data_IF_752086757089
#
_entry.id   IF_752086757089
#
_cell.length_a   1.000
_cell.length_b   1.000
_cell.length_c   1.000
_cell.angle_alpha   90.00
_cell.angle_beta   90.00
_cell.angle_gamma   90.00
#
_symmetry.space_group_name_H-M   'P 1'
#
loop_
_entity.id
_entity.type
_entity.pdbx_description
1 polymer ?
#
# COMPACT_ATOMS: atom_id res chain seq x y z
N UNK A 1 14.70 53.50 -16.37
CA UNK A 1 15.63 53.08 -15.42
C UNK A 1 14.36 53.53 -14.11
N UNK A 2 13.37 52.89 -13.79
CA UNK A 2 12.25 53.05 -12.95
C UNK A 2 12.74 52.34 -11.93
N UNK A 3 12.28 52.84 -10.21
CA UNK A 3 13.11 52.59 -9.12
C UNK A 3 11.96 51.42 -8.34
N UNK A 4 12.16 49.96 -8.19
CA UNK A 4 11.33 49.12 -7.43
C UNK A 4 10.82 49.36 -6.34
N UNK A 5 10.14 49.30 -5.52
CA UNK A 5 9.20 49.70 -4.93
C UNK A 5 9.12 48.75 -3.70
N UNK A 6 9.99 48.97 -2.48
CA UNK A 6 10.42 48.40 -1.46
C UNK A 6 9.02 47.76 -0.40
N UNK A 7 8.84 46.52 -0.43
CA UNK A 7 7.99 45.58 0.14
C UNK A 7 8.05 44.32 1.21
N UNK A 8 9.20 44.70 1.19
CA UNK A 8 9.63 43.86 2.07
C UNK A 8 9.34 43.37 3.73
N UNK A 9 8.87 44.36 4.59
CA UNK A 9 8.79 44.48 6.01
C UNK A 9 7.35 43.85 6.07
N UNK A 10 6.63 43.51 5.77
CA UNK A 10 5.24 43.21 6.08
C UNK A 10 5.22 41.50 6.35
N UNK A 11 6.10 40.71 4.98
CA UNK A 11 6.46 39.51 5.45
C UNK A 11 6.84 39.03 6.31
N UNK A 12 7.83 39.65 7.08
CA UNK A 12 8.73 39.13 8.03
C UNK A 12 8.03 38.68 9.37
N UNK A 13 6.81 39.92 9.63
CA UNK A 13 5.92 39.55 11.02
C UNK A 13 5.26 38.38 10.89
N UNK A 14 4.37 37.97 9.87
CA UNK A 14 3.52 36.76 10.06
C UNK A 14 4.51 35.42 10.14
N UNK A 15 5.99 35.42 9.18
CA UNK A 15 6.82 34.53 9.36
C UNK A 15 6.98 34.28 10.96
N UNK A 16 7.13 35.48 11.31
CA UNK A 16 8.20 34.67 13.23
C UNK A 16 6.43 34.34 14.28
N UNK A 17 5.53 34.78 13.63
CA UNK A 17 4.63 34.25 14.49
C UNK A 17 3.79 32.65 13.87
N UNK A 18 4.32 32.44 12.88
CA UNK A 18 4.08 31.46 12.52
C UNK A 18 5.02 30.09 13.30
N UNK A 19 6.20 30.62 13.61
CA UNK A 19 7.62 29.94 13.74
C UNK A 19 7.24 29.55 15.43
N UNK A 20 6.56 30.33 16.35
CA UNK A 20 6.02 30.67 17.56
C UNK A 20 4.90 29.55 18.11
N UNK A 21 4.27 29.37 17.24
CA UNK A 21 2.75 28.45 17.39
C UNK A 21 2.93 26.95 17.21
N UNK A 22 4.64 26.32 16.72
CA UNK A 22 4.73 25.07 16.86
C UNK A 22 4.68 24.83 18.13
N UNK A 23 3.78 24.94 19.14
CA UNK A 23 3.94 24.19 19.95
C UNK A 23 4.15 22.66 19.92
N UNK A 24 5.10 21.70 20.75
CA UNK A 24 4.87 20.04 20.36
C UNK A 24 3.44 19.87 20.71
N UNK A 25 3.65 19.56 18.90
CA UNK A 25 1.86 18.69 18.70
C UNK A 25 2.48 17.10 19.30
N UNK A 26 1.59 16.95 19.83
CA UNK A 26 1.69 15.10 20.49
C UNK A 26 0.99 14.85 19.82
N UNK A 27 1.74 13.55 19.12
CA UNK A 27 1.57 12.39 17.84
C UNK A 27 1.68 11.30 18.70
N UNK A 28 0.33 10.14 18.33
CA UNK A 28 0.02 8.86 18.56
C UNK A 28 0.35 8.23 17.52
N UNK A 29 1.11 7.36 17.16
CA UNK A 29 1.14 6.21 16.74
C UNK A 29 0.31 4.72 16.92
N UNK A 30 -0.24 4.39 15.98
CA UNK A 30 -1.05 3.15 16.48
C UNK A 30 -0.94 2.27 15.52
N UNK A 31 0.48 1.37 15.31
CA UNK A 31 0.59 0.34 14.99
C UNK A 31 -0.12 -1.18 15.15
N UNK A 32 -1.12 -1.29 13.64
CA UNK A 32 -1.74 -2.28 13.95
C UNK A 32 -0.82 -3.75 13.05
N UNK A 33 -1.02 -4.67 13.76
CA UNK A 33 -0.26 -5.76 13.35
C UNK A 33 -1.12 -7.08 13.50
N UNK A 34 -1.38 -8.14 12.40
CA UNK A 34 -2.29 -8.98 12.00
C UNK A 34 -1.45 -10.28 11.96
N UNK A 35 -1.28 -10.83 13.04
CA UNK A 35 -0.42 -12.64 12.77
C UNK A 35 0.75 -12.75 13.12
N UNK A 36 1.12 -13.83 13.31
CA UNK A 36 2.64 -14.35 13.31
C UNK A 36 3.16 -14.83 12.15
N UNK A 37 2.95 -14.83 11.18
CA UNK A 37 3.88 -15.26 9.79
C UNK A 37 4.95 -14.78 9.92
N UNK A 38 6.26 -15.75 9.88
CA UNK A 38 7.76 -15.82 10.01
C UNK A 38 7.96 -14.36 8.65
N UNK A 39 7.11 -13.90 7.45
CA UNK A 39 7.68 -13.37 6.33
C UNK A 39 7.26 -11.77 6.10
N UNK A 40 5.62 -12.07 6.82
CA UNK A 40 4.76 -10.52 7.17
C UNK A 40 4.64 -9.97 8.25
N UNK A 41 4.34 -10.81 9.18
CA UNK A 41 3.46 -10.77 10.74
C UNK A 41 4.44 -10.11 11.68
N UNK A 42 3.90 -10.03 12.53
CA UNK A 42 4.78 -9.45 14.23
C UNK A 42 6.33 -9.45 14.58
N UNK A 43 6.54 -10.84 13.73
CA UNK A 43 8.07 -11.11 13.93
C UNK A 43 9.11 -10.59 12.87
N UNK A 44 8.42 -10.50 11.44
CA UNK A 44 8.76 -10.10 10.44
C UNK A 44 9.02 -8.29 10.57
N UNK A 45 7.38 -7.83 10.66
CA UNK A 45 7.46 -6.43 10.85
C UNK A 45 7.76 -5.55 12.02
N UNK A 46 7.48 -5.71 13.67
CA UNK A 46 7.72 -5.41 14.68
C UNK A 46 9.46 -4.45 14.52
N UNK A 47 10.12 -5.46 14.49
CA UNK A 47 11.62 -5.28 14.62
C UNK A 47 11.83 -4.27 13.99
N UNK A 48 11.62 -4.20 12.56
CA UNK A 48 11.68 -3.21 11.37
C UNK A 48 11.28 -1.64 11.66
N UNK A 49 9.85 -1.84 12.43
CA UNK A 49 9.58 -0.61 13.20
C UNK A 49 10.39 0.04 14.01
N UNK A 50 10.76 -1.09 15.16
CA UNK A 50 11.51 -0.44 16.18
C UNK A 50 12.93 0.20 16.18
N UNK A 51 13.74 -0.36 14.37
CA UNK A 51 14.52 0.07 14.40
C UNK A 51 14.27 1.80 13.31
N UNK A 52 13.41 1.74 13.02
CA UNK A 52 12.67 3.17 12.13
C UNK A 52 12.37 4.10 13.57
N UNK A 53 11.98 3.64 14.31
CA UNK A 53 11.51 5.40 14.86
C UNK A 53 12.92 4.89 15.93
N UNK A 54 13.92 4.21 16.45
CA UNK A 54 14.64 5.06 16.84
C UNK A 54 16.02 5.54 16.21
N UNK A 55 15.89 5.22 14.83
CA UNK A 55 16.59 6.24 14.06
C UNK A 55 15.87 7.76 13.77
N UNK A 56 14.62 7.40 13.21
CA UNK A 56 13.61 8.55 13.49
C UNK A 56 13.89 9.84 14.87
N UNK A 57 14.28 9.22 15.75
CA UNK A 57 14.31 10.14 17.14
C UNK A 57 15.27 10.28 17.27
N UNK A 58 16.63 9.56 16.85
CA UNK A 58 17.94 10.24 16.76
C UNK A 58 17.95 11.74 15.47
N UNK A 59 17.07 11.87 14.61
CA UNK A 59 17.18 12.44 13.18
C UNK A 59 16.69 13.77 13.98
N UNK A 60 14.93 13.79 14.65
CA UNK A 60 14.21 14.43 14.58
C UNK A 60 13.71 14.48 16.28
N UNK A 61 14.87 14.84 17.38
CA UNK A 61 14.96 14.55 18.63
C UNK A 61 13.81 16.22 19.17
N UNK A 62 13.43 17.18 18.58
CA UNK A 62 12.28 18.09 18.53
C UNK A 62 10.80 17.67 18.59
N UNK A 63 10.94 16.55 17.86
CA UNK A 63 9.53 15.84 17.63
C UNK A 63 8.89 14.62 18.18
N UNK A 64 9.90 13.70 18.41
CA UNK A 64 9.76 12.23 19.10
C UNK A 64 9.51 12.46 20.11
N UNK A 65 10.24 13.17 21.15
CA UNK A 65 10.39 13.01 22.58
C UNK A 65 8.54 13.48 23.24
N UNK A 66 7.68 14.06 21.93
CA UNK A 66 5.94 13.96 22.74
C UNK A 66 5.47 12.86 21.28
N UNK A 67 6.11 11.48 21.44
CA UNK A 67 5.42 10.63 20.47
C UNK A 67 5.08 9.50 21.37
N UNK A 68 3.97 8.96 21.26
CA UNK A 68 3.73 7.67 21.99
C UNK A 68 3.52 6.66 20.70
N UNK A 69 3.64 6.01 21.65
CA UNK A 69 3.51 4.02 20.09
C UNK A 69 2.77 3.35 20.64
N UNK A 70 1.72 3.22 20.43
CA UNK A 70 0.80 1.65 20.60
C UNK A 70 1.11 0.55 19.80
N UNK A 71 0.89 -0.53 20.53
CA UNK A 71 0.79 -1.86 19.01
C UNK A 71 0.12 -2.63 19.34
N UNK A 72 -1.00 -2.98 18.71
CA UNK A 72 -2.12 -3.72 18.35
C UNK A 72 -1.53 -4.64 18.05
N UNK A 73 -1.44 -5.95 18.44
CA UNK A 73 -1.31 -7.22 18.05
C UNK A 73 -2.52 -8.33 17.94
N UNK A 74 -2.44 -8.86 16.87
CA UNK A 74 -3.34 -9.78 17.44
C UNK A 74 -2.89 -11.40 16.58
N UNK A 75 -2.90 -12.34 17.50
CA UNK A 75 -2.53 -13.57 17.80
C UNK A 75 -3.20 -14.36 16.32
N UNK A 76 -2.72 -15.57 15.81
CA UNK A 76 -3.82 -16.64 15.49
C UNK A 76 -4.45 -16.14 14.68
N UNK A 77 -3.72 -14.85 13.43
CA UNK A 77 -4.37 -15.08 12.17
C UNK A 77 -3.28 -15.43 11.36
N UNK A 78 -4.08 -16.52 10.36
CA UNK A 78 -3.14 -17.01 9.58
C UNK A 78 -3.17 -16.54 8.05
N UNK A 79 -3.79 -15.88 7.79
CA UNK A 79 -4.01 -15.47 6.37
C UNK A 79 -4.37 -13.55 6.44
N UNK A 80 -4.52 -13.17 5.09
CA UNK A 80 -5.03 -12.54 4.81
C UNK A 80 -6.62 -12.32 5.03
N UNK A 81 -7.19 -12.95 4.72
CA UNK A 81 -8.71 -13.16 4.29
C UNK A 81 -9.35 -13.16 6.51
N UNK A 82 -8.31 -13.90 6.59
CA UNK A 82 -9.11 -14.28 8.15
C UNK A 82 -8.40 -12.91 8.63
N UNK A 83 -7.05 -12.05 8.03
CA UNK A 83 -7.18 -10.80 9.20
C UNK A 83 -8.15 -10.13 8.62
N UNK A 84 -8.69 -9.49 7.85
CA UNK A 84 -9.78 -8.80 7.10
C UNK A 84 -11.05 -9.82 8.21
N UNK A 85 -11.13 -10.62 8.43
CA UNK A 85 -12.23 -10.76 9.00
C UNK A 85 -12.25 -10.61 10.26
N UNK A 86 -11.04 -10.92 11.24
CA UNK A 86 -10.76 -10.56 12.95
C UNK A 86 -10.61 -9.06 12.89
N UNK A 87 -10.78 -8.17 11.52
CA UNK A 87 -11.01 -6.49 11.77
C UNK A 87 -12.08 -6.02 12.48
N UNK A 88 -12.84 -6.96 13.04
CA UNK A 88 -14.41 -6.46 13.18
C UNK A 88 -13.76 -6.67 15.34
N UNK A 89 -13.26 -7.11 15.40
CA UNK A 89 -12.44 -7.53 17.16
C UNK A 89 -11.17 -6.35 16.73
N UNK A 90 -10.45 -6.11 16.54
CA UNK A 90 -9.33 -5.24 16.42
C UNK A 90 -10.34 -3.74 16.11
N UNK A 91 -10.86 -3.44 15.14
CA UNK A 91 -11.28 -2.08 15.39
C UNK A 91 -12.07 -1.62 16.29
N UNK A 92 -13.04 -2.41 17.32
CA UNK A 92 -13.46 -2.22 18.88
C UNK A 92 -12.20 -1.78 19.23
N UNK A 93 -11.16 -2.33 19.86
CA UNK A 93 -10.06 -1.83 20.51
C UNK A 93 -8.75 -0.74 19.87
N UNK A 94 -9.36 -0.41 18.63
CA UNK A 94 -8.76 0.52 17.93
C UNK A 94 -9.64 1.56 18.00
N UNK A 95 -10.68 1.92 17.89
CA UNK A 95 -11.47 2.99 18.72
C UNK A 95 -11.45 3.31 20.08
N UNK A 96 -11.29 2.54 21.04
CA UNK A 96 -11.01 2.52 22.53
C UNK A 96 -10.06 3.27 22.33
N UNK A 97 -9.06 2.86 21.77
CA UNK A 97 -7.19 3.07 21.97
C UNK A 97 -7.56 4.84 21.25
N UNK A 98 -7.86 4.43 20.14
CA UNK A 98 -7.85 6.26 19.43
C UNK A 98 -8.63 7.32 20.18
N UNK A 99 -9.86 6.58 20.35
CA UNK A 99 -10.79 7.86 21.58
C UNK A 99 -9.90 8.54 22.83
N UNK A 100 -9.12 7.52 23.35
CA UNK A 100 -8.38 7.92 24.54
C UNK A 100 -7.51 9.01 24.83
N UNK A 101 -6.51 9.10 22.99
CA UNK A 101 -5.47 9.80 22.74
C UNK A 101 -5.88 11.06 22.27
N UNK A 102 -4.91 12.04 22.80
CA UNK A 102 -5.08 13.59 22.29
C UNK A 102 -3.36 13.77 21.68
N UNK A 103 -3.68 14.62 20.58
CA UNK A 103 -3.18 15.42 19.69
C UNK A 103 -3.42 14.65 18.41
N UNK A 104 -2.41 14.63 17.36
CA UNK A 104 -2.43 13.92 16.26
C UNK A 104 -2.71 12.48 16.11
N UNK A 105 -3.34 11.68 15.79
CA UNK A 105 -3.44 10.27 15.29
C UNK A 105 -2.86 9.60 14.65
N UNK A 106 -1.70 8.44 13.97
CA UNK A 106 -1.81 7.95 13.10
C UNK A 106 -2.05 6.53 13.05
N UNK A 107 -2.36 6.09 11.95
CA UNK A 107 -2.34 4.90 12.11
C UNK A 107 -1.74 4.32 11.21
N UNK A 108 -0.79 3.05 11.85
CA UNK A 108 -0.11 2.27 10.60
C UNK A 108 -0.43 0.61 10.97
N UNK A 109 -0.20 0.37 9.31
CA UNK A 109 -0.93 -1.54 8.90
C UNK A 109 0.10 -1.87 8.20
N UNK A 110 1.14 -2.92 8.65
CA UNK A 110 2.06 -3.96 7.83
C UNK A 110 0.88 -4.49 6.75
N UNK A 111 0.20 -4.86 7.40
CA UNK A 111 -1.07 -5.76 7.43
C UNK A 111 -1.47 -5.98 5.30
N UNK A 112 -2.10 -6.78 5.37
CA UNK A 112 -2.58 -7.00 3.27
C UNK A 112 -3.31 -5.72 3.43
N UNK A 113 -4.11 -5.89 1.61
CA UNK A 113 -4.91 -5.05 1.36
C UNK A 113 -6.18 -5.06 2.11
N UNK A 114 -7.01 -6.30 2.70
CA UNK A 114 -8.00 -6.80 2.94
C UNK A 114 -8.24 -6.36 3.95
N UNK A 115 -7.20 -6.09 5.08
CA UNK A 115 -7.38 -5.42 6.17
C UNK A 115 -6.94 -3.92 6.24
N UNK A 116 -6.17 -3.26 5.32
CA UNK A 116 -6.22 -1.95 5.19
C UNK A 116 -7.63 -1.42 4.82
N UNK A 117 -7.98 -1.94 3.96
CA UNK A 117 -9.49 -1.49 3.23
C UNK A 117 -10.42 -1.29 4.50
N UNK A 118 -10.77 -2.01 5.71
CA UNK A 118 -11.51 -1.86 6.55
C UNK A 118 -10.79 -1.02 7.67
N UNK A 119 -9.25 -1.35 7.96
CA UNK A 119 -9.07 0.17 8.50
C UNK A 119 -8.90 1.29 7.60
N UNK A 120 -8.98 1.48 6.56
CA UNK A 120 -9.40 2.91 5.66
C UNK A 120 -10.50 3.73 5.91
N UNK A 121 -11.80 2.66 5.92
CA UNK A 121 -12.82 2.86 6.37
C UNK A 121 -13.09 3.31 7.95
N UNK A 122 -12.33 2.94 8.59
CA UNK A 122 -12.19 3.51 9.87
C UNK A 122 -11.24 4.69 10.15
N UNK A 123 -10.50 5.08 9.13
CA UNK A 123 -9.65 6.06 9.38
C UNK A 123 -10.32 7.33 8.87
N UNK A 124 -11.05 7.07 7.42
CA UNK A 124 -12.16 8.26 7.36
C UNK A 124 -13.28 8.38 8.02
N UNK A 125 -13.93 7.74 8.79
CA UNK A 125 -14.97 7.94 9.77
C UNK A 125 -14.12 8.40 10.71
N UNK A 126 -13.14 8.35 11.16
CA UNK A 126 -12.55 8.76 12.43
C UNK A 126 -11.40 10.10 12.35
N UNK A 127 -11.34 10.80 11.02
CA UNK A 127 -10.87 11.70 10.21
C UNK A 127 -9.02 11.71 10.69
N UNK A 128 -8.72 10.24 11.06
CA UNK A 128 -7.09 10.08 10.96
C UNK A 128 -6.32 9.56 9.92
N UNK A 129 -5.16 10.14 9.91
CA UNK A 129 -4.09 9.54 9.02
C UNK A 129 -4.11 7.83 9.02
N UNK A 130 -3.87 7.39 7.90
CA UNK A 130 -3.60 6.25 7.45
C UNK A 130 -2.35 5.70 6.75
N UNK A 131 -1.60 5.32 7.14
CA UNK A 131 -0.31 4.89 6.44
C UNK A 131 -0.04 3.34 6.72
N UNK A 132 -0.34 2.45 5.15
CA UNK A 132 0.47 1.27 5.57
C UNK A 132 1.17 1.08 4.03
N UNK A 133 1.97 0.31 4.81
CA UNK A 133 3.28 -0.06 4.28
C UNK A 133 3.19 -1.18 3.17
N UNK A 134 2.54 -2.41 2.85
CA UNK A 134 2.84 -3.67 2.15
C UNK A 134 0.95 -3.65 1.30
N UNK A 135 0.20 -2.33 1.71
CA UNK A 135 -1.27 -2.78 1.32
C UNK A 135 -1.44 -1.70 -0.28
N UNK A 136 -1.26 -2.56 -1.24
CA UNK A 136 -1.04 -2.28 -2.91
C UNK A 136 -2.60 -2.58 -3.52
N UNK A 137 -3.51 -2.67 -3.20
CA UNK A 137 -4.48 -2.29 -3.65
C UNK A 137 -5.02 -1.28 -4.32
N UNK A 138 -5.37 -1.29 -6.11
CA UNK A 138 -5.78 0.01 -6.77
C UNK A 138 -7.18 0.52 -6.08
N UNK A 139 -8.11 -0.29 -5.37
CA UNK A 139 -9.18 0.40 -4.09
C UNK A 139 -8.94 1.39 -3.73
N UNK A 140 -7.58 1.57 -3.14
CA UNK A 140 -6.92 2.15 -2.17
C UNK A 140 -6.85 4.02 -2.68
N UNK A 141 -7.37 4.30 -4.56
CA UNK A 141 -6.52 5.39 -5.94
C UNK A 141 -8.12 5.66 -5.33
N UNK A 142 -9.08 5.10 -4.76
CA UNK A 142 -10.48 6.26 -4.32
C UNK A 142 -10.27 6.96 -3.53
N UNK A 143 -9.65 8.39 -3.92
CA UNK A 143 -9.93 8.90 -2.47
C UNK A 143 -10.74 9.55 -2.10
N UNK A 144 -12.12 9.55 -2.56
CA UNK A 144 -13.60 9.28 -2.37
C UNK A 144 -13.94 8.38 -0.82
N UNK A 145 -13.25 7.61 -1.28
CA UNK A 145 -13.11 6.37 -0.30
C UNK A 145 -12.61 6.42 0.69
N UNK A 146 -11.10 6.93 0.36
CA UNK A 146 -9.83 6.48 1.28
C UNK A 146 -9.31 8.02 1.33
N UNK A 147 -9.26 9.00 1.77
CA UNK A 147 -9.45 10.23 1.76
C UNK A 147 -7.91 10.18 2.79
N UNK A 148 -7.90 9.73 3.45
CA UNK A 148 -6.83 9.87 4.49
C UNK A 148 -5.67 8.48 4.62
N UNK A 149 -5.74 7.65 3.46
CA UNK A 149 -4.86 6.75 3.39
C UNK A 149 -3.29 7.33 2.28
N UNK A 150 -2.73 7.03 2.89
CA UNK A 150 -1.72 6.90 2.56
C UNK A 150 -0.79 5.56 2.52
N UNK A 151 -0.08 5.05 0.76
CA UNK A 151 0.74 4.11 1.45
C UNK A 151 2.10 4.14 0.83
N UNK A 152 3.01 3.48 1.46
CA UNK A 152 4.55 4.09 1.81
C UNK A 152 5.07 3.40 0.62
N UNK A 153 4.38 1.99 0.09
CA UNK A 153 4.78 1.15 -0.68
C UNK A 153 3.65 1.77 -1.82
N UNK A 154 4.60 1.12 -3.55
CA UNK A 154 3.57 1.31 -4.72
C UNK A 154 2.41 0.48 -4.83
N UNK A 155 1.10 1.50 -4.66
CA UNK A 155 -0.26 1.20 -4.52
C UNK A 155 -0.29 0.75 -5.83
N UNK A 156 -1.02 -0.27 -5.89
CA UNK A 156 -1.73 -0.89 -6.97
C UNK A 156 -0.82 -1.52 -8.22
N UNK A 157 0.48 -1.65 -8.05
CA UNK A 157 1.89 -1.88 -8.74
C UNK A 157 2.00 -0.54 -9.56
N UNK A 158 1.36 0.53 -9.07
CA UNK A 158 1.49 1.90 -10.09
C UNK A 158 2.88 2.57 -10.18
N UNK A 159 3.87 1.83 -10.53
CA UNK A 159 5.40 1.88 -10.78
C UNK A 159 5.36 0.63 -11.91
N UNK A 160 4.79 -0.90 -11.30
CA UNK A 160 5.12 -1.55 -12.30
C UNK A 160 4.45 -2.04 -13.73
N UNK A 161 2.87 -1.07 -13.88
CA UNK A 161 2.29 -1.18 -14.57
C UNK A 161 2.38 -0.42 -15.68
N UNK A 162 3.04 0.65 -15.39
CA UNK A 162 3.41 2.12 -16.18
C UNK A 162 4.77 1.65 -16.70
N UNK A 163 5.60 1.03 -15.67
CA UNK A 163 7.22 0.93 -16.31
C UNK A 163 6.55 -0.41 -17.17
N UNK A 164 6.06 -1.79 -17.20
CA UNK A 164 5.43 -2.63 -18.06
C UNK A 164 4.96 -2.12 -19.45
N UNK A 165 4.32 -0.50 -19.34
CA UNK A 165 3.93 -0.32 -20.40
C UNK A 165 5.24 0.58 -20.93
N UNK A 166 5.71 1.33 -20.69
CA UNK A 166 6.86 1.74 -20.95
C UNK A 166 8.05 0.89 -21.97
N UNK A 167 8.02 -0.44 -21.07
CA UNK A 167 9.24 -0.86 -21.81
C UNK A 167 8.43 -1.71 -23.01
N UNK A 168 6.95 -2.10 -22.89
CA UNK A 168 6.63 -2.41 -24.51
C UNK A 168 6.50 -1.82 -25.29
N UNK A 169 6.06 -0.68 -25.02
CA UNK A 169 6.10 0.72 -25.87
C UNK A 169 8.02 1.25 -26.69
N UNK A 170 8.82 0.83 -25.89
CA UNK A 170 10.12 0.93 -26.32
C UNK A 170 10.66 -0.14 -27.16
N UNK A 171 10.03 -1.17 -26.86
CA UNK A 171 10.82 -2.30 -27.81
C UNK A 171 9.27 -2.83 -29.16
N UNK A 172 8.42 -1.94 -29.21
CA UNK A 172 6.91 -2.12 -30.47
C UNK A 172 6.52 -3.07 -30.08
N UNK A 173 6.18 -4.29 -28.76
CA UNK A 173 5.80 -5.12 -28.59
C UNK A 173 4.27 -4.88 -28.37
N UNK A 174 3.09 -5.01 -29.43
CA UNK A 174 2.08 -4.36 -29.20
C UNK A 174 0.91 -5.88 -28.67
N UNK A 175 1.68 -7.11 -29.01
CA UNK A 175 0.94 -8.47 -28.97
C UNK A 175 1.85 -9.21 -27.73
N UNK A 176 0.87 -9.40 -26.79
CA UNK A 176 1.77 -10.27 -25.81
C UNK A 176 0.74 -11.25 -24.96
N UNK A 177 1.15 -12.65 -25.02
CA UNK A 177 0.21 -13.58 -23.83
C UNK A 177 0.69 -13.07 -22.46
N UNK A 178 -0.21 -12.88 -21.51
CA UNK A 178 0.36 -12.95 -19.82
C UNK A 178 -0.44 -14.23 -19.52
N UNK A 179 0.60 -15.10 -18.39
CA UNK A 179 -0.01 -16.18 -17.97
C UNK A 179 -0.18 -15.66 -16.21
N UNK A 180 -1.06 -15.78 -15.82
CA UNK A 180 -1.94 -15.69 -14.65
C UNK A 180 -2.08 -17.22 -13.52
N UNK A 181 -1.34 -17.28 -12.51
CA UNK A 181 -1.79 -18.09 -11.65
C UNK A 181 -3.09 -18.15 -11.44
N UNK A 182 -3.74 -19.30 -10.80
CA UNK A 182 -5.01 -19.42 -10.68
C UNK A 182 -5.02 -19.41 -8.90
N UNK A 183 -5.72 -18.48 -8.29
CA UNK A 183 -5.45 -18.16 -6.94
C UNK A 183 -5.75 -19.02 -6.01
N UNK A 184 -6.87 -20.27 -6.60
CA UNK A 184 -7.76 -21.06 -6.40
C UNK A 184 -6.90 -21.95 -5.04
N UNK A 185 -5.32 -21.95 -5.42
CA UNK A 185 -4.25 -22.76 -4.46
C UNK A 185 -3.97 -21.98 -3.80
N UNK A 186 -3.79 -20.71 -3.36
CA UNK A 186 -2.98 -20.48 -2.84
C UNK A 186 -3.31 -19.07 -1.94
N UNK A 187 -4.40 -19.71 -0.89
CA UNK A 187 -5.02 -18.42 0.20
C UNK A 187 -4.64 -17.28 0.50
N UNK A 188 -3.26 -17.89 1.15
CA UNK A 188 -2.49 -16.76 1.96
C UNK A 188 -1.67 -15.71 0.68
N UNK A 189 -1.57 -16.58 -0.42
CA UNK A 189 -0.83 -15.33 -1.88
C UNK A 189 -1.41 -15.01 -2.31
N UNK A 190 -2.42 -15.44 -3.18
CA UNK A 190 -3.86 -15.37 -3.94
C UNK A 190 -3.70 -13.51 -3.82
N UNK A 191 -4.24 -12.91 -2.67
CA UNK A 191 -4.24 -11.60 -3.02
C UNK A 191 -3.39 -10.70 -3.76
N UNK A 192 -2.03 -11.27 -3.59
CA UNK A 192 -1.05 -10.33 -3.98
C UNK A 192 -0.91 -10.71 -5.90
N UNK A 193 -0.45 -12.09 -5.99
CA UNK A 193 -0.25 -12.30 -7.69
C UNK A 193 -1.44 -11.99 -8.55
N UNK A 194 -3.06 -12.15 -7.80
CA UNK A 194 -4.43 -11.62 -8.69
C UNK A 194 -3.85 -10.54 -8.78
N UNK A 195 -3.04 -9.60 -8.39
CA UNK A 195 -2.67 -8.20 -8.27
C UNK A 195 -2.20 -7.39 -9.39
N UNK A 196 -1.25 -8.56 -9.85
CA UNK A 196 -0.76 -7.97 -11.20
C UNK A 196 -1.72 -8.25 -12.11
N UNK A 197 -2.01 -9.29 -12.44
CA UNK A 197 -2.55 -9.75 -13.33
C UNK A 197 -3.99 -9.17 -13.92
N UNK A 198 -4.65 -8.54 -12.98
CA UNK A 198 -5.74 -7.59 -12.31
C UNK A 198 -5.13 -6.07 -13.18
N UNK A 199 -4.14 -5.67 -12.88
CA UNK A 199 -3.68 -4.39 -13.32
C UNK A 199 -2.96 -4.53 -14.46
N UNK A 200 -2.57 -5.39 -15.01
CA UNK A 200 -1.66 -6.00 -16.54
C UNK A 200 -3.40 -5.48 -17.10
N UNK A 201 -4.27 -6.60 -16.81
CA UNK A 201 -5.98 -6.41 -17.67
C UNK A 201 -5.95 -4.99 -17.83
N UNK A 202 -6.51 -4.01 -16.93
CA UNK A 202 -6.70 -3.05 -16.67
C UNK A 202 -6.27 -2.11 -17.16
N UNK A 203 -4.95 -2.32 -17.74
CA UNK A 203 -3.66 -1.49 -18.61
C UNK A 203 -4.18 -1.92 -20.02
N UNK A 204 -4.80 -2.87 -20.10
CA UNK A 204 -5.40 -3.46 -21.43
C UNK A 204 -6.86 -3.15 -21.95
N UNK A 205 -7.56 -3.18 -20.87
CA UNK A 205 -8.84 -2.61 -21.01
C UNK A 205 -9.18 -1.27 -21.68
N UNK A 206 -8.01 -0.17 -21.15
CA UNK A 206 -7.65 0.94 -20.86
C UNK A 206 -6.81 1.47 -22.28
N UNK A 207 -5.63 0.64 -23.08
CA UNK A 207 -5.23 1.31 -24.19
C UNK A 207 -5.62 0.33 -25.32
N UNK A 208 -6.04 0.94 -26.63
CA UNK A 208 -5.91 0.65 -27.67
C UNK A 208 -4.71 0.29 -28.35
N UNK A 209 -3.95 0.11 -27.88
CA UNK A 209 -2.44 0.21 -28.26
C UNK A 209 -2.25 -1.43 -28.21
N UNK A 210 -2.55 -2.13 -27.23
CA UNK A 210 -2.04 -3.23 -27.00
C UNK A 210 -3.14 -4.86 -27.18
N UNK A 211 -2.61 -5.94 -27.95
CA UNK A 211 -3.22 -6.85 -27.74
C UNK A 211 -3.28 -7.85 -27.17
N UNK A 212 -3.29 -8.27 -25.76
CA UNK A 212 -3.25 -8.99 -24.52
C UNK A 212 -4.15 -10.41 -24.48
N UNK A 213 -3.41 -11.65 -24.66
CA UNK A 213 -3.85 -12.74 -24.65
C UNK A 213 -3.87 -13.42 -22.98
N UNK A 214 -5.16 -13.02 -22.35
CA UNK A 214 -4.67 -13.63 -20.63
C UNK A 214 -5.09 -15.25 -20.92
N UNK A 215 -4.26 -15.95 -20.33
CA UNK A 215 -3.92 -17.71 -19.89
C UNK A 215 -4.18 -17.85 -18.53
N UNK A 216 -4.67 -18.53 -17.61
CA UNK A 216 -4.78 -18.97 -16.68
C UNK A 216 -3.86 -20.12 -16.39
N UNK A 217 -3.39 -20.20 -15.52
CA UNK A 217 -2.66 -21.38 -15.09
C UNK A 217 -2.34 -21.71 -13.67
N UNK A 218 -2.81 -23.02 -13.84
CA UNK A 218 -2.93 -23.77 -12.41
C UNK A 218 -1.65 -24.35 -12.01
N UNK A 219 -0.72 -23.36 -11.54
CA UNK A 219 0.45 -24.90 -11.02
C UNK A 219 0.56 -26.21 -10.74
N UNK A 220 -0.15 -26.05 -9.39
CA UNK A 220 -0.56 -27.29 -8.77
C UNK A 220 -0.74 -28.41 -9.32
N UNK A 221 -2.02 -28.29 -10.79
CA UNK A 221 -2.38 -28.90 -11.45
C UNK A 221 -1.54 -29.52 -12.48
N UNK A 222 -0.13 -29.53 -12.23
CA UNK A 222 0.33 -29.87 -13.79
C UNK A 222 -0.17 -28.98 -15.28
N UNK A 223 -0.66 -28.11 -15.75
CA UNK A 223 -1.25 -28.04 -16.60
C UNK A 223 -0.69 -28.31 -18.25
N UNK A 224 -0.83 -28.41 -19.41
CA UNK A 224 -0.02 -28.58 -20.42
C UNK A 224 0.69 -27.77 -21.04
N UNK A 225 1.83 -27.27 -20.03
CA UNK A 225 2.59 -26.10 -20.07
C UNK A 225 3.14 -25.97 -21.76
N UNK A 226 3.23 -27.20 -22.43
CA UNK A 226 4.23 -27.28 -23.99
C UNK A 226 2.56 -26.86 -24.84
N UNK A 227 1.34 -27.21 -24.68
CA UNK A 227 0.54 -27.10 -25.69
C UNK A 227 0.17 -25.49 -25.48
N UNK A 228 0.21 -24.59 -24.16
CA UNK A 228 -0.18 -23.16 -23.75
C UNK A 228 1.25 -22.17 -24.46
N UNK A 229 2.37 -22.83 -24.48
CA UNK A 229 3.68 -21.79 -24.87
C UNK A 229 3.82 -22.30 -26.37
N UNK A 230 3.33 -23.31 -27.16
CA UNK A 230 2.79 -23.49 -28.61
C UNK A 230 1.57 -22.25 -28.76
N UNK A 231 0.54 -22.09 -28.22
CA UNK A 231 -0.33 -21.23 -28.57
C UNK A 231 -0.09 -19.97 -28.03
N UNK A 232 0.57 -19.50 -27.09
CA UNK A 232 1.22 -18.36 -26.63
C UNK A 232 2.18 -17.45 -27.96
N UNK A 233 3.07 -18.56 -28.35
CA UNK A 233 4.06 -18.59 -29.50
C UNK A 233 3.14 -18.23 -31.03
N UNK A 234 2.24 -18.95 -30.91
CA UNK A 234 1.24 -18.26 -32.57
C UNK A 234 0.60 -17.17 -32.25
N UNK A 235 0.08 -16.91 -31.39
CA UNK A 235 -0.78 -15.74 -30.91
C UNK A 235 -0.04 -14.30 -30.62
N UNK A 236 1.22 -14.34 -30.06
CA UNK A 236 1.75 -12.91 -29.40
C UNK A 236 3.42 -12.92 -29.36
N UNK A 237 3.77 -12.06 -29.56
CA UNK A 237 5.37 -11.81 -29.90
C UNK A 237 6.51 -11.58 -28.64
N UNK A 238 5.49 -11.82 -27.27
CA UNK A 238 5.95 -11.35 -26.01
C UNK A 238 4.97 -12.25 -24.88
N UNK A 239 5.97 -12.84 -24.25
CA UNK A 239 5.26 -14.25 -22.88
C UNK A 239 5.51 -12.84 -21.66
N UNK A 240 4.16 -12.90 -20.80
CA UNK A 240 4.53 -12.46 -19.05
C UNK A 240 4.48 -13.70 -18.56
N UNK A 241 5.31 -13.85 -17.68
CA UNK A 241 4.50 -14.95 -16.42
C UNK A 241 5.02 -14.15 -15.03
N UNK A 242 3.70 -14.62 -14.81
CA UNK A 242 3.35 -13.97 -13.22
C UNK A 242 3.07 -15.08 -12.10
N UNK A 243 4.09 -15.82 -12.07
CA UNK A 243 4.42 -16.60 -10.99
C UNK A 243 4.75 -16.64 -10.09
N UNK A 244 4.12 -16.94 -8.49
CA UNK A 244 4.04 -17.09 -7.37
C UNK A 244 5.42 -18.09 -7.06
#
# INVERSE_FOLDING_TARGET
MSPFPRRTSRLLICLNFLCAMVQSVHINIVILILGEDPSFGYYATAPMYDIAFERAARMYPSLFPNTTRHVLHQKNVRDCASAAANMVDVAGKMMDLVDRQEGLTILMSPGCSAEAMVLGDFARELNVLLLASTSADLAFMNKQRFPTFIALGPVGRGASVPALKAFLEHYDLTTFTVFCETTANYLNVASFVSLVCRAIRSLVMTSKQFTVYLQEIDSVRKPDYKNMLLRAKNSSRGILVDLL
#
